data_IF_686853258481
#
_entry.id   IF_686853258481
#
_cell.length_a   1.000
_cell.length_b   1.000
_cell.length_c   1.000
_cell.angle_alpha   90.00
_cell.angle_beta   90.00
_cell.angle_gamma   90.00
#
_symmetry.space_group_name_H-M   'P 1'
#
loop_
_entity.id
_entity.type
_entity.pdbx_description
1 polymer ?
#
# COMPACT_ATOMS: atom_id res chain seq x y z
N UNK A 1 -1.49 -6.64 11.20
CA UNK A 1 -2.53 -6.46 11.17
C UNK A 1 -2.24 -4.66 9.89
N UNK A 2 -1.33 -4.07 10.07
CA UNK A 2 -1.10 -2.87 9.09
C UNK A 2 -1.43 -2.73 7.87
N UNK A 3 -1.22 -4.09 6.86
CA UNK A 3 -1.19 -4.56 5.60
C UNK A 3 -2.86 -4.51 5.41
N UNK A 4 -3.61 -5.22 6.29
CA UNK A 4 -5.18 -5.91 6.21
C UNK A 4 -6.04 -4.42 6.16
N UNK A 5 -5.68 -3.23 7.22
CA UNK A 5 -5.90 -1.65 7.45
C UNK A 5 -5.62 -1.40 6.33
N UNK A 6 -4.71 -1.84 5.73
CA UNK A 6 -4.11 -0.75 4.73
C UNK A 6 -5.38 -0.95 3.32
N UNK A 7 -5.32 -2.55 2.89
CA UNK A 7 -5.95 -2.91 1.99
C UNK A 7 -7.46 -2.46 1.99
N UNK A 8 -8.28 -2.53 2.95
CA UNK A 8 -9.37 -2.31 3.49
C UNK A 8 -9.71 -0.75 3.45
N UNK A 9 -8.53 0.08 4.01
CA UNK A 9 -9.05 1.85 3.39
C UNK A 9 -8.67 2.33 2.44
N UNK A 10 -8.18 1.44 1.62
CA UNK A 10 -7.77 2.15 0.15
C UNK A 10 -9.07 0.99 -0.75
N UNK A 11 -9.61 0.30 -0.07
CA UNK A 11 -10.97 -0.10 -1.08
C UNK A 11 -11.98 0.89 -0.68
N UNK A 12 -12.12 1.47 0.21
CA UNK A 12 -12.75 2.51 0.83
C UNK A 12 -12.63 3.57 0.40
N UNK A 13 -11.48 4.30 0.18
CA UNK A 13 -10.96 5.17 -0.71
C UNK A 13 -11.72 4.92 -2.19
N UNK A 14 -11.61 4.28 -2.94
CA UNK A 14 -11.35 3.64 -4.31
C UNK A 14 -13.18 3.88 -4.09
N UNK A 15 -13.92 3.06 -3.69
CA UNK A 15 -15.63 3.47 -3.35
C UNK A 15 -16.36 4.27 -3.33
N UNK A 16 -15.79 5.88 -2.91
CA UNK A 16 -15.80 6.94 -2.19
C UNK A 16 -15.20 7.66 -3.71
N UNK A 17 -14.12 7.30 -3.91
CA UNK A 17 -13.92 7.94 -5.30
C UNK A 17 -15.21 7.91 -6.67
N UNK A 18 -15.26 6.25 -6.37
CA UNK A 18 -16.31 5.93 -7.88
C UNK A 18 -17.66 6.46 -7.44
N UNK A 19 -18.14 6.54 -6.28
CA UNK A 19 -19.36 7.52 -6.02
C UNK A 19 -19.58 8.93 -6.09
N UNK A 20 -18.36 9.46 -6.12
CA UNK A 20 -18.22 10.88 -6.61
C UNK A 20 -18.15 11.08 -8.21
N UNK A 21 -17.50 10.21 -8.73
CA UNK A 21 -17.52 10.20 -10.02
C UNK A 21 -18.96 10.25 -10.42
N UNK A 22 -19.68 9.20 -10.38
CA UNK A 22 -21.02 8.72 -10.59
C UNK A 22 -22.41 9.60 -10.25
N UNK A 23 -21.51 10.54 -9.15
CA UNK A 23 -22.71 11.68 -9.00
C UNK A 23 -22.67 13.02 -9.55
N UNK A 24 -21.50 13.52 -9.72
CA UNK A 24 -20.81 14.43 -11.02
C UNK A 24 -21.22 14.07 -11.83
N UNK A 25 -21.23 12.57 -12.55
CA UNK A 25 -22.09 12.39 -13.65
C UNK A 25 -23.17 12.25 -13.59
N UNK A 26 -24.41 12.41 -12.73
CA UNK A 26 -25.38 12.47 -12.97
C UNK A 26 -25.92 13.73 -12.74
N UNK A 27 -24.86 14.70 -12.11
CA UNK A 27 -25.25 15.91 -12.27
C UNK A 27 -25.05 16.73 -13.34
N UNK A 28 -23.92 16.58 -13.87
CA UNK A 28 -23.71 16.96 -15.37
C UNK A 28 -24.34 16.50 -16.55
N UNK A 29 -25.04 15.14 -16.51
CA UNK A 29 -26.05 14.95 -17.10
C UNK A 29 -27.57 15.68 -16.71
N UNK A 30 -28.00 16.17 -15.66
CA UNK A 30 -29.13 16.74 -15.62
C UNK A 30 -29.09 18.21 -15.70
N UNK A 31 -27.65 18.72 -15.93
CA UNK A 31 -27.22 20.23 -16.15
C UNK A 31 -27.57 19.92 -17.45
N UNK A 32 -26.95 18.99 -18.34
CA UNK A 32 -27.20 19.32 -19.86
C UNK A 32 -28.47 19.35 -20.08
N UNK A 33 -29.34 18.42 -19.79
CA UNK A 33 -31.14 18.08 -19.97
C UNK A 33 -31.47 19.62 -19.60
N UNK A 34 -31.18 19.82 -18.50
CA UNK A 34 -31.94 21.45 -17.95
C UNK A 34 -31.16 22.55 -19.14
N UNK A 35 -30.18 22.38 -19.39
CA UNK A 35 -29.74 23.55 -20.44
C UNK A 35 -30.44 23.50 -21.47
N UNK A 36 -30.53 22.40 -22.30
CA UNK A 36 -31.20 21.98 -23.73
C UNK A 36 -32.61 22.52 -23.55
N UNK A 37 -33.30 22.13 -22.26
CA UNK A 37 -34.82 22.96 -21.86
C UNK A 37 -35.00 24.27 -21.57
N UNK A 38 -33.99 25.19 -21.15
CA UNK A 38 -33.60 26.39 -20.84
C UNK A 38 -33.34 27.13 -22.16
N UNK A 39 -32.61 26.31 -22.77
CA UNK A 39 -32.32 26.97 -24.48
C UNK A 39 -33.55 26.78 -25.62
N UNK A 40 -34.60 26.69 -24.80
CA UNK A 40 -36.12 25.95 -25.85
C UNK A 40 -37.17 27.14 -24.72
N UNK A 41 -36.58 27.30 -23.44
CA UNK A 41 -37.56 28.43 -22.84
C UNK A 41 -36.67 29.69 -22.22
N UNK A 42 -36.75 30.31 -22.79
CA UNK A 42 -35.97 32.21 -22.20
C UNK A 42 -36.17 32.27 -20.88
N UNK A 43 -36.43 31.18 -20.10
CA UNK A 43 -36.32 31.74 -18.67
C UNK A 43 -35.05 31.47 -17.63
N UNK A 44 -34.29 32.59 -17.64
CA UNK A 44 -32.62 32.01 -17.07
C UNK A 44 -32.91 32.42 -15.34
N UNK A 45 -32.55 31.22 -14.74
CA UNK A 45 -32.32 30.95 -13.33
C UNK A 45 -31.07 30.26 -12.84
N UNK A 46 -29.96 30.92 -13.12
CA UNK A 46 -28.54 30.53 -12.89
C UNK A 46 -28.62 30.37 -11.31
N UNK A 47 -28.83 29.29 -10.33
CA UNK A 47 -28.59 28.53 -9.53
C UNK A 47 -27.71 27.59 -9.75
N UNK A 48 -25.83 27.53 -9.89
CA UNK A 48 -25.20 26.98 -9.87
C UNK A 48 -24.44 26.80 -8.44
N UNK A 49 -23.93 25.96 -7.80
CA UNK A 49 -22.61 25.83 -7.42
C UNK A 49 -22.57 24.54 -5.96
N UNK A 50 -23.37 24.78 -5.09
CA UNK A 50 -23.65 23.96 -3.89
C UNK A 50 -23.16 22.41 -4.34
N UNK A 51 -23.68 21.55 -5.34
CA UNK A 51 -23.64 20.00 -5.35
C UNK A 51 -22.73 19.68 -6.04
N UNK A 52 -22.01 20.12 -6.90
CA UNK A 52 -20.86 20.24 -7.41
C UNK A 52 -19.61 20.05 -6.56
N UNK A 53 -19.30 20.85 -5.75
CA UNK A 53 -18.13 21.23 -4.65
C UNK A 53 -18.58 20.19 -3.75
N UNK A 54 -19.74 19.89 -3.52
CA UNK A 54 -19.65 18.36 -2.13
C UNK A 54 -18.92 17.31 -2.89
N UNK A 55 -19.65 17.20 -4.36
CA UNK A 55 -18.88 15.95 -4.60
C UNK A 55 -17.49 15.98 -4.95
N UNK A 56 -16.75 17.12 -4.97
CA UNK A 56 -14.96 17.30 -5.44
C UNK A 56 -14.91 16.99 -3.66
N UNK A 57 -14.90 17.68 -2.92
CA UNK A 57 -14.95 17.46 -1.47
C UNK A 57 -14.24 15.86 -0.94
N UNK A 58 -15.94 15.48 -1.34
CA UNK A 58 -15.55 13.89 -1.00
C UNK A 58 -14.79 13.11 -1.68
N UNK A 59 -15.16 13.61 -3.11
CA UNK A 59 -13.49 13.11 -4.24
C UNK A 59 -12.22 13.28 -3.53
N UNK A 60 -11.85 14.27 -3.37
CA UNK A 60 -10.88 15.24 -2.65
C UNK A 60 -10.17 14.02 -1.43
N UNK A 61 -11.57 13.74 -0.45
CA UNK A 61 -11.31 12.74 1.17
C UNK A 61 -10.87 11.56 0.51
N UNK A 62 -11.67 10.64 -0.44
CA UNK A 62 -11.55 9.46 -0.82
C UNK A 62 -10.22 9.19 -1.22
N UNK A 63 -9.52 10.30 -2.54
CA UNK A 63 -8.16 10.11 -2.91
C UNK A 63 -6.84 10.23 -1.49
N UNK A 64 -7.35 11.43 -0.48
CA UNK A 64 -6.52 11.15 0.82
C UNK A 64 -6.27 9.81 1.85
N UNK A 65 -7.66 9.11 1.45
CA UNK A 65 -7.48 7.74 2.24
C UNK A 65 -7.17 6.58 1.66
N UNK A 66 -7.09 7.08 0.33
CA UNK A 66 -6.55 5.67 -0.70
C UNK A 66 -4.54 5.83 -0.20
N UNK A 67 -4.05 7.21 -0.44
CA UNK A 67 -3.23 7.47 -0.58
C UNK A 67 -2.54 6.72 1.04
N UNK A 68 -3.38 7.04 2.07
CA UNK A 68 -2.53 6.66 3.06
C UNK A 68 -2.54 5.19 3.54
N UNK A 69 -4.09 4.57 2.27
CA UNK A 69 -3.89 2.98 2.05
C UNK A 69 -2.72 2.36 1.70
N UNK A 70 -2.30 2.69 0.86
CA UNK A 70 -1.22 2.83 -0.22
C UNK A 70 0.16 2.96 0.66
N UNK A 71 0.21 3.98 0.70
CA UNK A 71 1.69 4.41 2.23
C UNK A 71 1.72 2.80 3.41
N UNK A 72 0.56 3.24 3.48
CA UNK A 72 0.73 2.07 5.07
C UNK A 72 0.39 0.13 3.96
N UNK A 73 0.49 -0.37 3.03
CA UNK A 73 0.75 -1.23 2.69
C UNK A 73 2.47 -1.28 2.04
N UNK A 74 2.67 -0.66 1.47
CA UNK A 74 3.94 -0.14 0.94
C UNK A 74 5.15 -0.43 1.85
N UNK A 75 5.01 0.27 2.84
CA UNK A 75 5.75 0.27 4.41
C UNK A 75 5.74 -0.27 4.76
N UNK A 76 7.10 -1.11 4.65
CA UNK A 76 8.21 -2.03 4.90
C UNK A 76 7.94 -2.15 7.02
N UNK A 77 7.17 -3.41 7.17
CA UNK A 77 7.03 -3.32 8.78
C UNK A 77 8.15 -3.47 9.75
N UNK A 78 8.01 -2.66 10.53
CA UNK A 78 9.58 -2.79 10.96
C UNK A 78 9.96 -3.90 11.64
N UNK A 79 9.41 -4.95 11.55
CA UNK A 79 9.97 -6.62 12.11
C UNK A 79 10.23 -7.14 10.31
N UNK A 80 10.30 -6.74 9.24
CA UNK A 80 11.13 -6.78 7.98
C UNK A 80 12.46 -6.15 7.90
N UNK A 81 12.23 -4.92 8.45
CA UNK A 81 13.38 -4.43 8.72
C UNK A 81 14.46 -5.14 9.64
N UNK A 82 13.91 -5.25 11.01
CA UNK A 82 14.90 -6.02 11.80
C UNK A 82 15.22 -7.95 11.38
N UNK A 83 14.62 -8.02 10.69
CA UNK A 83 14.93 -9.27 9.39
C UNK A 83 16.06 -8.84 8.84
N UNK A 84 16.05 -8.07 7.69
CA UNK A 84 16.54 -7.67 6.96
C UNK A 84 17.74 -7.02 7.33
N UNK A 85 18.06 -6.42 8.83
CA UNK A 85 19.25 -6.62 9.52
C UNK A 85 20.21 -7.29 10.06
N UNK A 86 19.03 -8.52 10.71
CA UNK A 86 19.70 -9.75 11.21
C UNK A 86 20.19 -10.48 9.97
N UNK A 87 19.78 -10.57 8.69
CA UNK A 87 20.02 -11.19 7.84
C UNK A 87 21.83 -10.67 7.22
N UNK A 88 21.94 -9.34 6.90
CA UNK A 88 22.67 -8.52 6.67
C UNK A 88 23.83 -8.57 7.61
N UNK A 89 23.73 -9.22 8.79
CA UNK A 89 24.73 -9.04 10.18
C UNK A 89 25.12 -10.60 9.82
N UNK A 90 24.34 -11.70 9.82
CA UNK A 90 24.98 -13.04 9.15
C UNK A 90 25.49 -13.01 8.48
N UNK A 91 25.60 -12.75 7.15
CA UNK A 91 26.02 -12.61 5.78
C UNK A 91 27.40 -11.92 6.27
N UNK A 92 27.54 -11.02 6.99
CA UNK A 92 28.70 -9.97 7.14
C UNK A 92 29.59 -11.16 8.33
N UNK A 93 28.76 -11.81 9.36
CA UNK A 93 29.96 -12.77 10.13
C UNK A 93 30.19 -13.84 9.24
N UNK A 94 29.91 -14.69 8.42
CA UNK A 94 30.08 -15.46 7.52
C UNK A 94 31.31 -15.00 6.60
N UNK A 95 30.93 -13.86 6.13
CA UNK A 95 31.95 -13.77 5.17
C UNK A 95 33.95 -13.07 5.61
N UNK A 96 33.44 -12.44 7.17
CA UNK A 96 34.93 -12.16 7.58
C UNK A 96 35.19 -13.11 8.69
N UNK A 97 35.12 -14.78 8.86
CA UNK A 97 35.35 -15.79 9.58
C UNK A 97 34.67 -15.51 11.07
N UNK A 98 34.26 -17.31 11.59
CA UNK A 98 33.55 -16.80 12.64
C UNK A 98 34.54 -16.49 14.08
N UNK A 99 34.72 -15.10 14.20
CA UNK A 99 35.65 -15.23 15.51
C UNK A 99 34.74 -15.32 16.76
N UNK A 100 34.47 -16.50 16.89
CA UNK A 100 34.26 -16.33 18.57
C UNK A 100 32.57 -16.88 18.80
N UNK A 101 31.90 -16.93 17.43
CA UNK A 101 30.51 -17.46 17.64
C UNK A 101 30.29 -18.56 17.37
N UNK A 102 29.69 -20.00 18.14
CA UNK A 102 28.95 -21.07 17.79
C UNK A 102 28.83 -21.64 16.26
N UNK A 103 29.44 -22.16 15.74
CA UNK A 103 28.42 -22.67 14.72
C UNK A 103 27.31 -23.36 14.59
N UNK A 104 26.89 -24.21 15.56
CA UNK A 104 25.86 -24.53 15.96
C UNK A 104 24.64 -23.50 16.14
N UNK A 105 24.93 -22.44 16.65
CA UNK A 105 24.12 -21.14 17.14
C UNK A 105 23.81 -20.72 15.81
N UNK A 106 24.79 -20.36 14.79
CA UNK A 106 24.24 -19.47 13.72
C UNK A 106 23.44 -20.47 12.48
N UNK A 107 23.72 -21.92 12.93
CA UNK A 107 23.30 -22.90 11.77
C UNK A 107 21.59 -22.80 12.22
N UNK A 108 21.45 -22.75 13.55
CA UNK A 108 19.53 -22.26 14.28
C UNK A 108 19.02 -21.54 13.77
N UNK A 109 19.78 -20.09 13.67
CA UNK A 109 19.61 -18.82 13.27
C UNK A 109 19.08 -18.86 11.67
N UNK A 110 20.03 -19.40 11.08
CA UNK A 110 19.79 -19.57 9.55
C UNK A 110 18.75 -20.35 9.18
N UNK A 111 18.39 -21.63 9.43
CA UNK A 111 17.14 -21.98 10.04
C UNK A 111 16.18 -21.53 10.16
N UNK A 112 16.25 -20.91 11.08
CA UNK A 112 15.23 -19.43 11.36
C UNK A 112 14.88 -19.12 10.47
N UNK A 113 15.73 -17.89 9.64
CA UNK A 113 15.97 -16.78 8.68
C UNK A 113 14.68 -18.08 7.80
N UNK A 114 15.30 -19.08 7.32
CA UNK A 114 14.72 -19.92 6.62
C UNK A 114 13.51 -20.20 6.48
N UNK A 115 12.90 -20.61 8.12
CA UNK A 115 11.61 -20.98 8.30
C UNK A 115 10.35 -20.01 7.93
N UNK A 116 11.25 -18.76 8.50
CA UNK A 116 10.81 -17.25 8.34
C UNK A 116 10.64 -16.76 6.88
N UNK A 117 10.72 -17.37 5.44
CA UNK A 117 10.78 -17.14 4.47
C UNK A 117 11.49 -16.39 3.86
N UNK A 118 12.63 -15.53 5.07
CA UNK A 118 13.52 -14.53 4.43
C UNK A 118 14.51 -15.36 3.57
N UNK A 119 15.01 -16.15 3.17
CA UNK A 119 16.00 -16.62 2.45
C UNK A 119 15.56 -17.47 1.60
N UNK A 120 15.92 -17.82 0.72
CA UNK A 120 15.33 -19.20 -0.64
C UNK A 120 16.46 -20.56 -0.14
N UNK A 121 15.59 -21.62 -0.47
CA UNK A 121 16.33 -22.79 -0.37
C UNK A 121 17.52 -22.96 -0.54
N UNK A 122 17.95 -21.97 -2.20
CA UNK A 122 19.34 -22.02 -2.39
C UNK A 122 20.63 -21.05 -1.86
N UNK A 123 20.00 -20.13 -1.47
CA UNK A 123 20.53 -19.28 -0.66
C UNK A 123 20.94 -19.66 0.74
N UNK A 124 19.86 -20.58 1.16
CA UNK A 124 20.10 -21.50 2.59
C UNK A 124 21.22 -22.28 2.40
N UNK A 125 21.17 -23.07 1.05
CA UNK A 125 22.37 -24.28 1.05
C UNK A 125 23.96 -23.60 0.94
N UNK A 126 23.92 -22.02 -0.03
CA UNK A 126 24.79 -22.15 -0.28
C UNK A 126 25.43 -21.01 1.13
N UNK A 127 24.23 -20.56 1.60
CA UNK A 127 25.61 -19.85 2.75
C UNK A 127 25.69 -21.18 4.16
N UNK A 128 25.13 -22.47 4.14
CA UNK A 128 25.02 -23.74 4.96
C UNK A 128 26.68 -24.27 4.23
N UNK A 129 26.48 -23.96 3.17
CA UNK A 129 28.32 -24.82 2.38
C UNK A 129 29.58 -23.74 2.67
N UNK A 130 28.86 -22.30 2.69
CA UNK A 130 30.13 -21.64 3.50
C UNK A 130 30.57 -21.37 4.74
N UNK A 131 29.89 -22.63 5.79
CA UNK A 131 30.05 -22.18 6.54
C UNK A 131 30.93 -23.63 7.20
N UNK A 132 30.81 -24.57 6.28
CA UNK A 132 31.47 -25.68 7.07
C UNK A 132 32.95 -25.99 5.87
N UNK A 133 33.03 -24.89 4.96
CA UNK A 133 34.01 -24.42 4.32
C UNK A 133 35.93 -23.82 5.30
#
# INVERSE_FOLDING_TARGET
>A
MKKIFGVLLQLTGVAILVVSVLGLSQFNCERRIESIQNALNLNRSEEFESPQIAFLIVAAFGLVLFIIGLILLVTKTANQRKLEAELTTFRYLIENGFEGEDPLLLLEQLHELKRKGVITDAEFADLKRKMFE
#
